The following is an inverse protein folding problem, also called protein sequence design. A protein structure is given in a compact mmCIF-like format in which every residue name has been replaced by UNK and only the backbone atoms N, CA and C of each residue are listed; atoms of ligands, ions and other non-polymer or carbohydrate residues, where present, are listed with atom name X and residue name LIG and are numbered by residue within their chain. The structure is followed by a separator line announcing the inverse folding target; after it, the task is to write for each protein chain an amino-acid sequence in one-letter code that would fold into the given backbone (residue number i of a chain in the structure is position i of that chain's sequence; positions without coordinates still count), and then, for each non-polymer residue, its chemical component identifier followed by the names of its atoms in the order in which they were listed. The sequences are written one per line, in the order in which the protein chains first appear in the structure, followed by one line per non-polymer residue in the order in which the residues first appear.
data_IF_157134199953
#
_entry.id   IF_157134199953
#
_cell.length_a   1.000
_cell.length_b   1.000
_cell.length_c   1.000
_cell.angle_alpha   90.00
_cell.angle_beta   90.00
_cell.angle_gamma   90.00
#
_symmetry.space_group_name_H-M   'P 1'
#
loop_
_entity.id
_entity.type
_entity.pdbx_description
1 polymer ?
#
# COMPACT_ATOMS: atom_id res chain seq x y z
N UNK A 1 -8.80 -9.17 25.20
CA UNK A 1 -7.62 -8.67 25.34
C UNK A 1 -6.99 -8.07 24.41
N UNK A 2 -7.75 -8.09 22.93
CA UNK A 2 -7.04 -7.17 22.09
C UNK A 2 -7.66 -6.02 21.67
N UNK A 3 -9.39 -6.03 22.16
CA UNK A 3 -10.05 -4.36 21.90
C UNK A 3 -9.57 -3.78 23.13
N UNK A 4 -9.37 -4.46 24.05
CA UNK A 4 -8.85 -3.37 25.52
C UNK A 4 -7.03 -2.71 24.90
N UNK A 5 -6.33 -3.25 24.57
CA UNK A 5 -4.86 -3.07 23.69
C UNK A 5 -5.03 -1.91 22.76
N UNK A 6 -6.30 -1.92 21.55
CA UNK A 6 -6.92 -1.20 21.11
C UNK A 6 -7.06 0.13 21.68
N UNK A 7 -7.74 -0.20 22.91
CA UNK A 7 -8.62 1.06 23.18
C UNK A 7 -7.64 1.91 24.07
N UNK A 8 -6.61 1.46 24.74
CA UNK A 8 -5.16 1.73 25.50
C UNK A 8 -4.32 2.58 24.30
N UNK A 9 -4.04 2.41 23.08
CA UNK A 9 -3.80 3.17 21.65
C UNK A 9 -4.29 3.81 21.54
N UNK A 10 -5.69 4.09 21.55
CA UNK A 10 -6.55 5.49 21.18
C UNK A 10 -6.32 6.40 22.56
N UNK A 11 -6.35 6.28 23.58
CA UNK A 11 -6.37 6.91 24.96
C UNK A 11 -4.82 7.33 24.38
N UNK A 12 -4.13 7.30 23.98
CA UNK A 12 -2.39 7.48 23.90
C UNK A 12 -2.09 8.83 22.92
N UNK A 13 -3.29 9.13 22.09
CA UNK A 13 -3.62 10.28 21.34
C UNK A 13 -3.61 11.08 21.87
N UNK A 14 -4.81 11.03 23.05
CA UNK A 14 -4.75 11.98 23.80
C UNK A 14 -3.73 12.70 24.34
N UNK A 15 -2.83 12.12 25.20
CA UNK A 15 -1.54 12.44 25.73
C UNK A 15 -0.36 12.64 25.24
N UNK A 16 0.21 12.36 23.62
CA UNK A 16 1.09 12.25 23.01
C UNK A 16 0.86 13.02 21.91
N UNK A 17 1.89 13.56 21.25
CA UNK A 17 1.32 14.17 20.31
C UNK A 17 1.97 12.99 19.18
N UNK A 18 1.39 13.39 17.70
CA UNK A 18 1.69 12.57 16.64
C UNK A 18 3.63 12.83 16.71
N UNK A 19 3.90 13.33 16.49
CA UNK A 19 5.28 13.66 16.03
C UNK A 19 6.37 13.26 17.31
N UNK A 20 5.89 13.50 18.71
CA UNK A 20 6.27 12.39 19.65
C UNK A 20 6.73 11.40 19.16
N UNK A 21 5.60 10.53 19.07
CA UNK A 21 5.02 9.41 18.55
C UNK A 21 5.90 9.07 17.90
N UNK A 22 5.59 9.51 16.62
CA UNK A 22 6.41 9.01 15.41
C UNK A 22 8.03 8.86 15.82
N UNK A 23 8.46 10.14 16.06
CA UNK A 23 10.41 10.45 16.30
C UNK A 23 10.31 8.94 17.32
N UNK A 24 9.72 8.76 18.50
CA UNK A 24 9.97 7.64 19.33
C UNK A 24 10.33 6.41 18.27
N UNK A 25 9.21 6.36 17.78
CA UNK A 25 9.01 4.95 16.62
C UNK A 25 10.16 4.89 16.05
N UNK A 26 10.28 6.00 15.05
CA UNK A 26 11.68 6.13 14.53
C UNK A 26 12.74 5.79 14.73
N UNK A 27 13.17 6.66 15.64
CA UNK A 27 14.23 6.15 16.79
C UNK A 27 14.64 4.99 16.99
N UNK A 28 13.72 3.81 17.51
CA UNK A 28 13.54 2.91 17.69
C UNK A 28 13.77 1.75 16.92
N UNK A 29 13.64 1.75 15.57
CA UNK A 29 13.39 1.20 14.31
C UNK A 29 14.55 1.44 13.43
N UNK A 30 15.18 2.49 13.56
CA UNK A 30 16.03 3.13 12.46
C UNK A 30 17.13 3.30 12.81
N UNK A 31 17.71 3.19 14.29
CA UNK A 31 18.45 3.82 14.89
C UNK A 31 19.64 4.99 14.92
N UNK A 32 18.57 6.12 14.17
CA UNK A 32 19.15 7.23 14.42
C UNK A 32 17.84 8.14 14.63
N UNK A 33 18.03 9.63 15.52
CA UNK A 33 17.16 10.51 15.28
C UNK A 33 16.83 11.32 14.27
N UNK A 34 15.17 11.04 13.87
CA UNK A 34 15.31 12.20 12.76
C UNK A 34 14.94 13.36 12.42
N UNK A 35 15.20 14.12 11.99
CA UNK A 35 14.94 15.54 11.80
C UNK A 35 13.64 15.57 10.84
N UNK A 36 12.16 15.87 11.23
CA UNK A 36 10.78 16.32 10.94
C UNK A 36 11.06 17.84 10.61
N UNK A 37 12.06 18.77 10.87
CA UNK A 37 11.86 19.90 10.50
C UNK A 37 12.58 20.44 9.26
N UNK A 38 13.73 19.40 8.74
CA UNK A 38 14.44 19.62 7.83
C UNK A 38 14.33 18.07 7.07
N UNK A 39 13.20 17.25 6.79
CA UNK A 39 13.53 16.06 6.34
C UNK A 39 14.98 15.59 4.84
N UNK A 40 15.18 14.70 5.21
CA UNK A 40 16.55 14.27 4.35
C UNK A 40 16.40 13.11 3.61
N UNK A 41 16.03 12.15 4.71
CA UNK A 41 15.94 10.96 4.15
C UNK A 41 14.69 10.86 3.70
N UNK A 42 13.82 9.87 3.00
CA UNK A 42 12.83 8.82 2.58
C UNK A 42 11.96 8.36 3.67
N UNK A 43 12.71 7.61 4.77
CA UNK A 43 11.63 7.85 5.75
C UNK A 43 11.35 8.70 7.02
N UNK A 44 12.49 10.06 6.97
CA UNK A 44 11.86 11.20 7.23
C UNK A 44 10.88 11.89 6.56
N UNK A 45 11.07 11.86 5.51
CA UNK A 45 9.83 12.27 4.91
C UNK A 45 8.84 11.75 4.47
N UNK A 46 8.28 10.88 4.40
CA UNK A 46 7.30 9.83 4.82
C UNK A 46 6.63 10.14 6.47
N UNK A 47 7.23 10.08 7.35
CA UNK A 47 7.01 10.78 8.78
C UNK A 47 6.65 12.25 8.22
N UNK A 48 7.20 13.30 7.88
CA UNK A 48 6.82 14.97 7.54
C UNK A 48 5.71 14.43 6.69
N UNK A 49 5.39 13.80 5.56
CA UNK A 49 4.19 13.55 5.13
C UNK A 49 3.32 13.79 6.23
N UNK A 50 3.14 12.68 7.03
CA UNK A 50 2.12 12.18 7.75
C UNK A 50 1.72 13.27 8.59
N UNK A 51 2.35 14.21 9.40
CA UNK A 51 2.65 15.10 10.11
C UNK A 51 1.83 16.25 9.72
N UNK A 52 2.28 16.68 8.14
CA UNK A 52 2.37 18.21 7.59
C UNK A 52 1.15 18.14 6.48
N UNK A 53 1.18 17.23 5.81
CA UNK A 53 0.29 16.91 4.90
C UNK A 53 -0.97 16.58 4.94
N UNK A 54 -2.27 17.61 4.69
CA UNK A 54 -3.60 16.74 4.57
C UNK A 54 -4.47 17.17 3.56
N UNK A 55 -3.47 16.57 1.99
CA UNK A 55 -4.04 16.60 0.93
C UNK A 55 -5.67 15.11 1.13
N UNK A 56 -6.40 15.97 1.35
CA UNK A 56 -7.78 14.62 1.44
C UNK A 56 -8.12 13.47 -0.07
N UNK A 57 -7.34 13.49 -0.88
CA UNK A 57 -6.79 12.69 -1.90
C UNK A 57 -6.37 11.04 -0.95
N UNK A 58 -5.14 11.45 0.02
CA UNK A 58 -4.71 10.22 0.57
C UNK A 58 -5.74 9.46 0.98
N UNK A 59 -6.93 10.04 1.77
CA UNK A 59 -7.93 9.29 2.45
C UNK A 59 -8.92 8.11 1.45
N UNK A 60 -8.90 8.75 -0.13
CA UNK A 60 -9.79 8.33 -1.14
C UNK A 60 -9.34 7.08 -1.60
N UNK A 61 -7.79 8.06 -1.57
CA UNK A 61 -6.67 6.76 -2.21
C UNK A 61 -6.46 5.39 -1.75
N UNK A 62 -6.33 5.47 -0.63
CA UNK A 62 -6.28 4.53 0.70
C UNK A 62 -7.19 3.72 0.68
N UNK A 63 -8.64 4.25 0.84
CA UNK A 63 -9.59 3.47 1.30
C UNK A 63 -9.56 2.45 -0.54
N UNK A 64 -10.19 1.21 0.60
CA UNK A 64 -10.17 0.16 -1.07
C UNK A 64 -11.02 -0.02 -1.93
N UNK A 65 -12.18 0.64 -1.60
CA UNK A 65 -13.62 0.73 -1.91
C UNK A 65 -13.67 1.81 -3.08
N UNK A 66 -13.14 3.35 -2.54
CA UNK A 66 -13.14 4.53 -3.15
C UNK A 66 -12.06 4.90 -4.38
N UNK A 67 -11.47 4.51 -4.47
CA UNK A 67 -9.89 4.12 -5.27
C UNK A 67 -10.33 3.48 -6.36
N UNK A 68 -11.43 2.42 -6.46
CA UNK A 68 -12.05 1.91 -7.77
C UNK A 68 -12.41 2.80 -8.76
N UNK A 69 -13.02 3.83 -8.83
CA UNK A 69 -13.71 5.01 -9.72
C UNK A 69 -12.51 5.68 -10.19
N UNK A 70 -11.37 6.16 -9.23
CA UNK A 70 -10.40 6.57 -10.15
C UNK A 70 -9.99 5.22 -10.94
N UNK A 71 -9.34 4.18 -10.39
CA UNK A 71 -8.41 3.19 -11.51
C UNK A 71 -9.53 3.06 -12.52
N UNK A 72 -10.83 2.89 -12.28
CA UNK A 72 -11.47 2.45 -13.33
C UNK A 72 -11.59 4.01 -14.53
N UNK A 73 -11.80 4.64 -14.46
CA UNK A 73 -11.50 5.74 -15.27
C UNK A 73 -9.78 6.44 -15.65
N UNK A 74 -9.45 5.83 -15.08
CA UNK A 74 -7.76 6.52 -15.48
C UNK A 74 -6.88 4.93 -16.12
N UNK A 75 -6.85 3.95 -15.78
CA UNK A 75 -6.58 2.77 -16.60
C UNK A 75 -7.39 1.63 -17.21
N UNK A 76 -8.62 1.77 -16.60
CA UNK A 76 -9.66 0.59 -17.22
C UNK A 76 -10.37 -0.23 -15.80
N UNK A 77 -11.19 -0.53 -16.36
CA UNK A 77 -11.67 -1.84 -14.77
C UNK A 77 -11.04 -3.39 -15.62
N UNK A 78 -10.69 -3.40 -16.61
CA UNK A 78 -9.85 -4.72 -16.60
C UNK A 78 -8.73 -5.02 -15.68
N UNK A 79 -8.40 -4.29 -15.07
CA UNK A 79 -7.08 -3.84 -13.87
C UNK A 79 -7.18 -3.78 -12.65
N UNK A 80 -8.84 -4.35 -12.13
CA UNK A 80 -9.40 -4.16 -10.82
C UNK A 80 -9.84 -5.42 -10.77
N UNK A 81 -9.30 -6.25 -9.65
CA UNK A 81 -9.65 -7.70 -8.86
C UNK A 81 -11.47 -7.40 -8.86
N UNK A 82 -11.90 -8.10 -9.53
CA UNK A 82 -13.18 -8.34 -9.41
C UNK A 82 -14.25 -7.95 -7.35
N UNK A 83 -14.85 -7.10 -7.52
CA UNK A 83 -15.66 -7.39 -5.92
C UNK A 83 -17.03 -8.03 -6.02
N UNK A 84 -17.25 -9.21 -5.38
CA UNK A 84 -18.64 -10.04 -5.03
C UNK A 84 -19.08 -9.35 -4.65
N UNK A 85 -18.66 -8.73 -3.31
CA UNK A 85 -19.83 -8.13 -2.49
C UNK A 85 -19.41 -7.31 -1.53
N UNK A 86 -19.71 -6.28 -1.09
CA UNK A 86 -19.36 -5.51 0.22
C UNK A 86 -20.41 -5.61 1.67
N UNK A 87 -20.40 -5.31 2.62
CA UNK A 87 -21.01 -5.47 4.05
C UNK A 87 -20.26 -4.44 5.01
N UNK A 88 -21.02 -4.28 6.04
CA UNK A 88 -21.06 -2.98 6.67
C UNK A 88 -20.40 -3.78 8.16
N UNK A 89 -20.66 -4.75 8.13
CA UNK A 89 -20.75 -5.95 9.77
C UNK A 89 -20.50 -7.27 9.08
N UNK A 90 -19.74 -7.84 10.12
CA UNK A 90 -19.90 -9.71 9.60
C UNK A 90 -21.02 -10.19 9.83
N UNK A 91 -22.09 -9.86 10.84
CA UNK A 91 -23.20 -10.74 10.18
C UNK A 91 -24.39 -10.71 9.09
N UNK A 92 -24.22 -9.51 8.61
CA UNK A 92 -24.50 -9.74 6.90
C UNK A 92 -23.78 -10.83 6.09
N UNK A 93 -23.07 -11.35 6.27
CA UNK A 93 -22.15 -12.44 5.56
C UNK A 93 -22.35 -13.61 5.44
N UNK A 94 -23.26 -14.04 4.69
CA UNK A 94 -24.16 -15.32 4.23
C UNK A 94 -23.10 -16.16 3.62
N UNK A 95 -21.89 -16.91 4.26
CA UNK A 95 -21.13 -17.69 3.53
C UNK A 95 -21.26 -18.56 2.22
N UNK A 96 -22.14 -19.08 2.73
CA UNK A 96 -23.01 -20.43 1.49
C UNK A 96 -23.18 -19.30 -0.19
N UNK A 97 -23.72 -18.37 0.31
CA UNK A 97 -23.76 -17.30 -1.43
C UNK A 97 -22.53 -16.55 -1.33
N UNK A 98 -21.25 -16.93 -0.92
CA UNK A 98 -20.47 -16.81 -1.75
C UNK A 98 -19.14 -18.24 -2.52
N UNK A 99 -18.72 -17.77 -3.59
CA UNK A 99 -18.07 -18.49 -4.16
C UNK A 99 -17.15 -19.83 -3.60
N UNK A 100 -16.60 -20.70 -4.35
CA UNK A 100 -15.42 -21.74 -3.52
C UNK A 100 -14.54 -21.14 -3.32
N UNK A 101 -14.12 -19.96 -3.82
CA UNK A 101 -12.80 -19.42 -3.55
C UNK A 101 -13.03 -17.56 -3.35
N UNK A 102 -12.68 -16.82 -2.91
CA UNK A 102 -12.63 -16.12 -2.52
C UNK A 102 -11.78 -15.09 -1.37
N UNK A 103 -11.30 -13.89 -1.01
CA UNK A 103 -10.73 -12.96 0.06
C UNK A 103 -11.40 -11.63 0.55
N UNK A 104 -11.48 -11.98 1.90
CA UNK A 104 -12.40 -11.28 2.48
C UNK A 104 -11.35 -10.18 3.09
N UNK A 105 -11.41 -8.69 3.16
CA UNK A 105 -10.60 -7.81 3.76
C UNK A 105 -11.43 -6.16 4.42
N UNK A 106 -10.88 -5.77 5.15
CA UNK A 106 -11.36 -4.22 5.40
C UNK A 106 -11.02 -3.23 4.34
N UNK A 107 -11.86 -2.01 4.19
CA UNK A 107 -11.36 -0.91 3.09
C UNK A 107 -11.00 -0.69 3.41
N UNK A 108 -10.50 0.11 5.02
CA UNK A 108 -10.16 1.30 5.49
C UNK A 108 -8.51 0.57 6.45
N UNK A 109 -8.18 -0.21 6.00
CA UNK A 109 -6.71 -1.07 7.05
C UNK A 109 -5.86 -1.61 6.35
N UNK A 110 -5.21 -2.06 6.72
CA UNK A 110 -3.76 -3.30 6.40
C UNK A 110 -3.98 -4.46 7.69
N UNK A 111 -3.98 -5.86 7.13
CA UNK A 111 -3.50 -6.84 7.49
C UNK A 111 -5.30 -7.61 8.09
N UNK A 112 -6.35 -7.21 7.53
CA UNK A 112 -7.71 -7.75 7.62
C UNK A 112 -8.03 -8.89 6.97
N UNK A 113 -6.77 -9.19 5.58
CA UNK A 113 -7.03 -10.13 4.62
C UNK A 113 -7.21 -11.42 5.07
N UNK A 114 -7.92 -12.27 4.47
CA UNK A 114 -8.47 -13.50 5.25
C UNK A 114 -8.59 -14.52 3.46
N UNK A 115 -7.68 -15.09 2.97
CA UNK A 115 -8.03 -15.92 1.98
C UNK A 115 -9.13 -17.47 2.14
N UNK A 116 -9.79 -17.67 1.32
CA UNK A 116 -10.41 -18.82 1.06
C UNK A 116 -9.86 -19.37 -0.06
N UNK A 117 -9.30 -20.44 -0.13
CA UNK A 117 -9.10 -21.06 -1.14
C UNK A 117 -10.08 -22.50 -1.35
N UNK A 118 -10.37 -22.94 -0.34
CA UNK A 118 -11.41 -23.90 -0.43
C UNK A 118 -12.69 -23.58 0.76
N UNK A 119 -13.54 -23.16 0.63
CA UNK A 119 -14.60 -23.35 1.68
C UNK A 119 -15.07 -24.40 2.52
N UNK A 120 -14.85 -25.72 1.99
CA UNK A 120 -14.94 -26.58 3.05
C UNK A 120 -14.12 -26.69 4.14
N UNK A 121 -13.08 -25.74 3.73
CA UNK A 121 -11.92 -25.81 4.98
C UNK A 121 -11.73 -24.85 5.50
N UNK A 122 -12.95 -23.79 5.04
CA UNK A 122 -12.58 -22.35 5.51
C UNK A 122 -13.11 -22.20 6.84
N UNK A 123 -12.29 -21.51 7.47
CA UNK A 123 -12.33 -21.49 9.66
C UNK A 123 -13.14 -20.51 9.49
N UNK A 124 -14.59 -19.93 9.15
CA UNK A 124 -15.12 -18.96 9.50
C UNK A 124 -15.42 -18.99 10.53
N UNK A 125 -15.43 -19.69 11.60
CA UNK A 125 -16.03 -18.55 13.10
C UNK A 125 -14.39 -17.75 13.57
N UNK A 126 -12.94 -18.24 13.06
CA UNK A 126 -11.93 -17.19 12.72
C UNK A 126 -11.77 -15.96 12.01
N UNK A 127 -12.20 -16.58 10.88
CA UNK A 127 -12.29 -15.07 9.96
C UNK A 127 -13.38 -14.15 10.16
N UNK A 128 -14.44 -14.32 10.66
CA UNK A 128 -15.41 -13.85 11.06
C UNK A 128 -15.12 -12.82 12.67
N UNK A 129 -13.99 -13.56 13.46
CA UNK A 129 -13.78 -12.70 14.83
C UNK A 129 -12.33 -11.78 14.57
N UNK A 130 -11.48 -12.03 13.04
CA UNK A 130 -10.50 -11.53 13.04
C UNK A 130 -11.70 -10.20 12.15
N UNK A 131 -12.51 -10.52 11.74
CA UNK A 131 -13.04 -9.08 11.21
C UNK A 131 -13.85 -8.19 11.71
N UNK A 132 -14.02 -8.47 12.66
CA UNK A 132 -15.05 -7.96 13.65
C UNK A 132 -14.42 -7.08 14.28
N UNK A 133 -13.03 -8.07 14.99
CA UNK A 133 -11.77 -6.94 15.70
C UNK A 133 -11.34 -5.85 14.83
N UNK A 134 -11.51 -6.28 13.12
CA UNK A 134 -10.74 -5.53 12.30
C UNK A 134 -11.60 -3.56 11.83
N UNK A 135 -12.62 -4.24 11.53
CA UNK A 135 -13.78 -3.27 11.72
C UNK A 135 -13.67 -2.48 13.11
N UNK A 136 -13.56 -2.55 14.06
CA UNK A 136 -13.24 -1.96 15.00
C UNK A 136 -11.81 -0.45 15.27
N UNK A 137 -11.00 -1.41 14.33
CA UNK A 137 -9.62 -0.67 14.41
C UNK A 137 -9.70 0.56 13.15
N UNK A 138 -9.06 1.85 13.81
CA UNK A 138 -8.52 2.72 12.97
C UNK A 138 -7.24 2.81 13.46
N UNK A 139 -6.39 2.48 11.92
CA UNK A 139 -4.71 2.80 11.96
C UNK A 139 -4.53 4.01 12.05
N UNK A 140 -5.02 5.33 12.20
CA UNK A 140 -4.38 6.30 12.96
C UNK A 140 -3.97 5.92 13.91
N UNK A 141 -4.75 5.39 14.97
CA UNK A 141 -4.92 5.55 16.31
C UNK A 141 -3.18 4.46 16.69
N UNK A 142 -2.70 3.41 15.74
CA UNK A 142 -2.10 2.47 15.78
C UNK A 142 -0.28 2.54 14.94
N UNK A 143 -0.82 3.67 13.82
CA UNK A 143 0.75 4.09 13.22
C UNK A 143 0.64 5.81 12.86
N UNK A 144 -0.36 6.25 13.42
CA UNK A 144 -0.33 7.67 12.28
C UNK A 144 -0.36 8.25 11.84
N UNK A 145 -0.67 7.00 10.67
CA UNK A 145 -1.21 7.96 9.16
C UNK A 145 -2.03 8.28 8.89
N UNK A 146 -2.27 9.72 9.05
CA UNK A 146 -3.48 10.31 8.96
C UNK A 146 -4.18 9.79 7.55
N UNK A 147 -4.54 9.54 6.65
CA UNK A 147 -5.38 9.12 5.74
C UNK A 147 -6.28 8.21 5.96
N UNK A 148 -5.37 7.39 6.78
CA UNK A 148 -6.61 6.06 7.41
C UNK A 148 -8.11 6.86 8.27
N UNK A 149 -7.60 7.65 8.97
CA UNK A 149 -8.60 8.29 10.10
C UNK A 149 -10.11 9.08 9.62
N UNK A 150 -10.22 9.05 8.68
CA UNK A 150 -11.62 9.33 8.39
C UNK A 150 -12.20 8.30 7.47
N UNK A 151 -11.70 7.17 6.98
CA UNK A 151 -12.20 6.14 5.83
C UNK A 151 -13.27 5.05 6.64
N UNK A 152 -14.52 5.27 6.37
CA UNK A 152 -15.54 4.17 6.91
C UNK A 152 -15.38 2.75 6.78
N UNK A 153 -15.43 2.29 7.74
CA UNK A 153 -15.02 0.99 8.05
C UNK A 153 -16.45 0.34 6.88
N UNK A 154 -15.52 -0.70 6.56
CA UNK A 154 -16.37 -2.14 5.92
C UNK A 154 -15.88 -2.89 5.42
N UNK A 155 -16.41 -4.25 5.29
CA UNK A 155 -15.93 -5.65 4.26
C UNK A 155 -15.78 -5.27 2.78
N UNK A 156 -14.90 -6.07 2.14
CA UNK A 156 -15.40 -6.45 0.93
C UNK A 156 -15.11 -7.86 1.03
N UNK A 157 -15.59 -8.52 -0.24
CA UNK A 157 -15.07 -9.47 -0.50
C UNK A 157 -15.03 -9.99 -2.12
N UNK A 158 -13.59 -9.91 -2.56
CA UNK A 158 -12.98 -9.74 -3.84
C UNK A 158 -12.59 -11.51 -4.12
N UNK A 159 -13.02 -11.62 -5.55
CA UNK A 159 -12.23 -13.00 -6.71
C UNK A 159 -10.71 -12.75 -5.91
N UNK A 160 -10.41 -14.43 -5.66
CA UNK A 160 -9.50 -14.82 -5.71
C UNK A 160 -8.37 -14.95 -6.44
N UNK A 161 -7.40 -14.26 -6.41
CA UNK A 161 -6.29 -14.22 -8.10
C UNK A 161 -5.37 -15.38 -7.25
N UNK A 162 -5.41 -16.32 -8.39
CA UNK A 162 -4.07 -17.35 -8.49
C UNK A 162 -2.93 -16.93 -9.20
N UNK A 163 -1.80 -16.85 -8.32
CA UNK A 163 -0.50 -16.43 -8.23
C UNK A 163 0.04 -17.73 -9.03
N UNK A 164 0.04 -18.89 -8.41
CA UNK A 164 1.00 -19.80 -8.43
C UNK A 164 0.28 -20.92 -9.32
N UNK A 165 -0.30 -21.05 -9.69
CA UNK A 165 -1.31 -22.35 -10.27
C UNK A 165 0.21 -23.35 -11.44
N UNK A 166 1.05 -22.52 -11.77
CA UNK A 166 1.61 -22.86 -12.89
C UNK A 166 3.04 -22.84 -12.40
N UNK A 167 3.17 -22.71 -11.98
CA UNK A 167 4.93 -21.69 -11.31
C UNK A 167 5.43 -22.29 -10.53
N UNK A 168 6.82 -22.44 -10.01
CA UNK A 168 7.56 -22.77 -9.18
C UNK A 168 7.37 -21.06 -8.09
N UNK A 169 6.72 -21.62 -6.83
CA UNK A 169 6.56 -20.31 -6.24
C UNK A 169 7.64 -19.40 -5.81
N UNK A 170 8.80 -20.05 -5.38
CA UNK A 170 10.01 -19.24 -5.59
C UNK A 170 10.48 -17.98 -6.39
N UNK A 171 10.04 -18.15 -7.45
CA UNK A 171 10.52 -17.27 -8.51
C UNK A 171 9.41 -16.57 -8.83
N UNK A 172 8.03 -16.23 -8.46
CA UNK A 172 6.98 -15.79 -8.85
C UNK A 172 7.05 -14.25 -8.21
N UNK A 173 6.91 -13.34 -8.83
CA UNK A 173 6.21 -11.97 -7.34
C UNK A 173 4.82 -12.17 -7.31
N UNK A 174 4.98 -11.88 -5.57
CA UNK A 174 3.84 -12.29 -5.27
C UNK A 174 2.89 -10.59 -4.98
N UNK A 175 4.00 -9.70 -5.00
CA UNK A 175 3.30 -8.32 -5.37
C UNK A 175 3.78 -7.73 -5.58
N UNK A 176 4.15 -6.69 -7.00
CA UNK A 176 4.94 -5.55 -7.50
C UNK A 176 4.85 -4.48 -7.16
N UNK A 177 5.56 -3.80 -6.55
CA UNK A 177 5.20 -2.28 -6.00
C UNK A 177 5.92 -1.33 -6.78
N UNK A 178 5.69 -0.35 -7.48
CA UNK A 178 6.47 0.51 -8.39
C UNK A 178 6.57 1.64 -7.31
N UNK A 179 7.65 2.16 -7.10
CA UNK A 179 8.38 3.25 -6.04
C UNK A 179 8.05 4.50 -7.49
N UNK A 180 7.23 5.65 -7.08
CA UNK A 180 7.35 6.67 -8.10
C UNK A 180 7.55 7.81 -7.16
N UNK A 181 8.48 8.75 -8.13
CA UNK A 181 8.82 9.78 -7.20
C UNK A 181 8.46 11.06 -8.34
N UNK A 182 7.42 12.30 -8.20
CA UNK A 182 7.69 13.39 -8.66
C UNK A 182 6.59 12.97 -10.09
N UNK A 183 6.03 11.95 -9.81
CA UNK A 183 4.98 11.14 -10.92
C UNK A 183 5.39 10.05 -11.82
N UNK A 184 6.64 9.59 -11.99
CA UNK A 184 7.56 8.85 -12.44
C UNK A 184 7.89 7.36 -11.81
N UNK A 185 7.57 6.72 -12.27
CA UNK A 185 8.59 5.24 -11.59
C UNK A 185 9.68 5.27 -11.94
N UNK A 186 10.35 4.61 -10.47
CA UNK A 186 12.00 4.70 -10.14
C UNK A 186 12.43 3.62 -10.20
N UNK A 187 11.96 3.06 -9.26
CA UNK A 187 12.11 1.45 -8.38
C UNK A 187 10.84 0.57 -8.29
N UNK A 188 10.99 -0.65 -8.74
CA UNK A 188 10.14 -1.85 -8.43
C UNK A 188 10.49 -2.33 -6.87
N UNK A 189 9.83 -2.79 -6.14
CA UNK A 189 9.91 -3.47 -5.00
C UNK A 189 9.22 -4.62 -4.85
N UNK A 190 9.67 -6.02 -5.26
CA UNK A 190 9.22 -6.87 -5.24
C UNK A 190 9.63 -7.95 -4.51
N UNK A 191 8.37 -8.84 -3.73
CA UNK A 191 8.41 -9.65 -3.10
C UNK A 191 8.17 -10.99 -3.55
N UNK A 192 8.82 -11.85 -3.22
CA UNK A 192 9.08 -13.05 -3.50
C UNK A 192 9.22 -14.16 -1.84
N UNK A 193 8.29 -15.20 -2.05
CA UNK A 193 8.04 -16.11 -0.77
C UNK A 193 8.46 -18.09 -1.48
N UNK A 194 9.82 -18.66 -0.90
CA UNK A 194 9.90 -19.87 -0.96
C UNK A 194 8.99 -20.84 -0.52
N UNK A 195 9.45 -21.66 -0.85
CA UNK A 195 8.17 -23.61 -0.50
C UNK A 195 8.66 -23.68 1.45
N UNK A 196 9.36 -22.76 1.75
CA UNK A 196 9.43 -22.99 3.18
C UNK A 196 8.94 -21.30 4.34
N UNK A 197 8.07 -20.29 3.08
CA UNK A 197 7.89 -20.11 3.33
C UNK A 197 8.87 -18.36 4.04
N UNK A 198 9.84 -18.70 3.67
CA UNK A 198 11.23 -17.43 3.87
C UNK A 198 10.76 -16.29 2.72
N UNK A 199 10.59 -14.84 3.42
CA UNK A 199 10.28 -13.47 2.15
C UNK A 199 11.69 -13.39 2.14
N UNK A 200 11.25 -12.19 0.62
CA UNK A 200 12.49 -11.72 -0.18
C UNK A 200 12.15 -11.01 -0.90
N UNK A 201 12.62 -9.48 -0.47
CA UNK A 201 12.45 -8.29 -1.12
C UNK A 201 13.49 -7.44 -2.09
N UNK A 202 13.68 -8.25 -3.61
CA UNK A 202 14.38 -7.10 -4.42
C UNK A 202 13.85 -5.96 -4.54
N UNK A 203 14.66 -4.82 -5.22
CA UNK A 203 14.63 -3.69 -5.68
C UNK A 203 15.19 -3.77 -6.84
N UNK A 204 14.52 -3.60 -7.91
CA UNK A 204 15.02 -3.49 -9.14
C UNK A 204 14.55 -1.66 -9.73
N UNK A 205 15.37 -1.31 -10.60
CA UNK A 205 15.38 -0.32 -11.73
C UNK A 205 14.46 -0.40 -12.52
N UNK A 206 13.96 0.53 -13.83
CA UNK A 206 13.21 0.88 -14.11
C UNK A 206 13.51 -0.47 -15.34
N UNK A 207 14.79 -0.39 -15.76
CA UNK A 207 15.52 -1.88 -16.69
C UNK A 207 15.61 -3.04 -16.41
N UNK A 208 15.22 -3.29 -14.75
CA UNK A 208 15.18 -4.51 -14.50
C UNK A 208 16.28 -5.01 -13.81
N UNK A 209 17.16 -3.99 -13.45
CA UNK A 209 18.37 -4.20 -12.83
C UNK A 209 18.51 -4.09 -11.28
N UNK A 210 18.71 -5.32 -10.19
CA UNK A 210 18.69 -5.53 -9.45
C UNK A 210 19.81 -4.65 -8.54
N UNK A 211 19.40 -3.64 -8.05
CA UNK A 211 19.78 -2.33 -6.96
C UNK A 211 20.45 -2.88 -5.47
N UNK A 212 21.66 -3.02 -5.40
CA UNK A 212 22.58 -3.20 -4.18
C UNK A 212 21.77 -2.77 -2.57
N UNK A 213 20.76 -3.04 -2.46
CA UNK A 213 20.04 -2.26 -1.15
C UNK A 213 19.04 -3.72 -0.84
N UNK A 214 18.24 -3.66 0.63
CA UNK A 214 17.80 -4.09 0.90
C UNK A 214 16.79 -3.48 1.63
N UNK A 215 15.36 -4.16 1.76
CA UNK A 215 13.89 -3.62 2.75
C UNK A 215 13.64 -4.30 3.63
N UNK A 216 14.74 -4.40 4.88
CA UNK A 216 13.93 -5.13 6.01
C UNK A 216 13.95 -6.97 5.56
N UNK A 217 14.07 -7.22 4.15
CA UNK A 217 14.29 -8.78 3.85
C UNK A 217 15.06 -8.54 3.11
N UNK A 218 16.04 -9.83 3.20
CA UNK A 218 16.98 -10.52 2.03
C UNK A 218 16.72 -10.35 0.64
N UNK A 219 17.51 -10.10 -0.11
CA UNK A 219 17.67 -10.14 -1.09
C UNK A 219 17.26 -11.73 -1.96
N UNK A 220 16.70 -12.03 -2.94
CA UNK A 220 16.62 -13.62 -4.04
C UNK A 220 18.56 -13.70 -4.44
N UNK A 221 18.77 -14.90 -3.50
CA UNK A 221 19.92 -15.51 -4.23
C UNK A 221 20.16 -15.69 -5.31
N UNK A 222 18.84 -16.28 -6.07
CA UNK A 222 18.67 -16.64 -7.19
C UNK A 222 18.30 -15.87 -8.21
N UNK A 223 19.00 -15.39 -9.93
CA UNK A 223 18.55 -13.99 -10.49
C UNK A 223 16.88 -14.65 -10.85
N UNK A 224 15.75 -12.89 -10.46
CA UNK A 224 15.17 -13.76 -11.35
C UNK A 224 15.14 -12.65 -12.56
N UNK A 225 14.02 -13.34 -13.60
CA UNK A 225 13.67 -12.48 -14.79
C UNK A 225 12.47 -11.13 -14.43
N UNK A 226 12.83 -10.49 -15.60
CA UNK A 226 11.69 -9.60 -15.74
C UNK A 226 10.36 -10.24 -16.21
N UNK A 227 9.76 -9.85 -15.22
CA UNK A 227 8.25 -10.18 -15.68
C UNK A 227 7.92 -9.43 -16.62
N UNK A 228 6.57 -10.78 -17.71
CA UNK A 228 6.25 -10.26 -19.11
C UNK A 228 5.56 -8.92 -19.08
N UNK A 229 4.62 -8.30 -18.16
CA UNK A 229 4.07 -7.05 -18.38
C UNK A 229 4.89 -6.07 -17.34
N UNK A 230 6.14 -6.22 -16.89
CA UNK A 230 6.81 -5.71 -15.93
C UNK A 230 6.62 -3.95 -17.06
N UNK A 231 6.89 -3.77 -17.88
CA UNK A 231 6.99 -2.27 -18.93
C UNK A 231 5.52 -1.82 -18.63
N UNK A 232 4.56 -2.70 -18.62
CA UNK A 232 2.76 -2.03 -18.57
C UNK A 232 2.82 -1.54 -17.32
N UNK A 233 3.22 -2.32 -16.43
CA UNK A 233 3.02 -2.10 -14.72
C UNK A 233 4.02 -0.27 -14.66
N UNK A 234 5.04 -0.65 -15.40
CA UNK A 234 5.71 0.82 -14.96
C UNK A 234 4.78 1.70 -15.88
N UNK A 235 4.36 1.84 -17.09
CA UNK A 235 3.42 2.48 -17.56
C UNK A 235 1.93 2.95 -17.20
N UNK A 236 1.34 1.97 -16.11
CA UNK A 236 0.14 2.44 -15.48
C UNK A 236 0.40 3.16 -14.26
N UNK A 237 1.96 2.74 -14.00
CA UNK A 237 1.84 3.79 -12.26
C UNK A 237 2.11 4.41 -12.32
N UNK A 238 2.94 4.81 -13.85
CA UNK A 238 3.42 6.75 -14.13
C UNK A 238 2.06 7.20 -14.40
N UNK A 239 0.81 6.81 -15.16
CA UNK A 239 -0.34 6.97 -15.37
C UNK A 239 -1.52 7.40 -13.66
N UNK A 240 -1.23 6.78 -13.06
CA UNK A 240 -1.53 6.53 -12.13
C UNK A 240 -1.10 8.31 -10.82
N UNK A 241 0.19 7.71 -10.59
CA UNK A 241 0.79 8.95 -10.07
C UNK A 241 1.24 9.78 -10.04
N UNK A 242 0.86 10.33 -11.00
CA UNK A 242 1.24 11.60 -11.82
C UNK A 242 0.75 12.86 -11.09
N UNK A 243 -0.25 12.94 -10.38
CA UNK A 243 -0.66 13.91 -9.54
C UNK A 243 0.20 14.03 -8.30
N UNK A 244 1.10 12.90 -8.08
CA UNK A 244 1.88 12.96 -6.44
C UNK A 244 3.05 13.52 -7.03
N UNK A 245 3.92 13.90 -5.50
CA UNK A 245 4.98 13.82 -5.19
C UNK A 245 5.88 12.54 -5.43
N UNK A 246 5.35 11.83 -4.03
CA UNK A 246 5.80 10.42 -4.23
C UNK A 246 4.54 9.62 -3.72
N UNK A 247 4.70 8.49 -4.78
CA UNK A 247 3.29 7.06 -4.56
C UNK A 247 3.83 6.21 -4.54
N UNK A 248 3.31 5.03 -4.06
CA UNK A 248 3.75 3.72 -4.40
C UNK A 248 2.86 2.75 -4.97
N UNK A 249 2.50 2.17 -6.29
CA UNK A 249 1.50 1.82 -6.94
C UNK A 249 1.67 0.37 -6.52
N UNK A 250 1.02 -0.56 -5.86
CA UNK A 250 0.64 -1.82 -5.84
C UNK A 250 0.46 -2.30 -7.10
N UNK A 251 0.55 -3.85 -7.29
CA UNK A 251 0.31 -4.55 -8.71
C UNK A 251 0.20 -6.21 -7.96
N UNK A 252 -0.45 -6.90 -8.69
CA UNK A 252 -0.50 -7.80 -8.62
C UNK A 252 -0.62 -8.84 -9.93
N UNK A 253 -0.16 -10.06 -10.01
CA UNK A 253 0.10 -10.11 -11.67
C UNK A 253 -0.15 -11.84 -11.83
N UNK A 254 -1.08 -12.39 -12.29
CA UNK A 254 -1.81 -13.58 -12.07
C UNK A 254 -0.93 -14.51 -13.36
N UNK A 255 -0.97 -15.48 -12.81
CA UNK A 255 -0.21 -16.76 -13.48
C UNK A 255 -0.63 -16.80 -15.11
N UNK A 256 -1.64 -16.76 -15.47
CA UNK A 256 -2.16 -15.74 -17.08
C UNK A 256 -1.52 -14.74 -17.37
N UNK A 257 -0.77 -14.07 -16.90
CA UNK A 257 0.05 -12.86 -17.39
C UNK A 257 -1.14 -11.40 -17.58
N UNK A 258 -2.60 -11.21 -16.47
CA UNK A 258 -3.17 -10.40 -16.18
C UNK A 258 -2.73 -9.18 -15.22
N UNK A 259 -2.59 -8.42 -15.63
CA UNK A 259 -2.17 -7.13 -13.96
C UNK A 259 -3.27 -6.87 -13.31
N UNK A 260 -3.44 -6.81 -12.28
CA UNK A 260 -4.44 -6.40 -11.15
C UNK A 260 -3.65 -5.49 -10.20
N UNK A 261 -4.39 -3.93 -10.48
CA UNK A 261 -3.90 -2.76 -9.24
C UNK A 261 -4.72 -3.56 -7.66
N UNK A 262 -3.50 -3.68 -6.69
CA UNK A 262 -3.95 -4.05 -5.88
C UNK A 262 -4.23 -2.64 -4.84
N UNK A 263 -3.22 -1.35 -4.36
CA UNK A 263 -3.12 -0.28 -3.98
C UNK A 263 -2.00 0.85 -4.28
N UNK A 264 -3.08 1.68 -3.78
CA UNK A 264 -2.23 3.17 -3.92
C UNK A 264 -1.52 3.54 -2.09
N UNK A 265 0.02 3.47 -2.05
CA UNK A 265 0.44 3.63 -0.97
C UNK A 265 1.41 5.04 -0.69
N UNK A 266 0.66 6.09 0.16
CA UNK A 266 1.59 7.41 0.48
C UNK A 266 2.02 7.35 1.78
N UNK A 267 2.43 6.38 2.60
CA UNK A 267 3.19 6.65 3.72
C UNK A 267 3.67 4.85 4.23
N UNK A 268 4.57 4.67 3.26
CA UNK A 268 5.31 3.11 3.67
C UNK A 268 5.12 2.75 4.56
N UNK A 269 5.38 1.82 5.63
CA UNK A 269 5.77 1.43 6.96
C UNK A 269 5.69 2.18 8.34
N UNK A 270 4.27 3.53 7.87
CA UNK A 270 4.78 4.50 8.78
C UNK A 270 6.54 5.27 8.72
N UNK A 271 6.91 5.16 7.33
CA UNK A 271 8.26 5.78 7.61
C UNK A 271 9.30 5.15 8.11
N UNK A 272 9.27 3.51 8.09
CA UNK A 272 10.07 3.00 9.24
C UNK A 272 10.70 1.84 8.80
N UNK A 273 10.89 2.03 7.39
CA UNK A 273 11.29 0.88 6.38
C UNK A 273 13.13 0.80 6.70
N UNK A 274 13.27 -0.23 7.03
CA UNK A 274 14.77 -0.33 6.85
C UNK A 274 15.58 -0.89 5.84
N UNK A 275 15.80 0.24 5.75
CA UNK A 275 16.56 0.37 4.78
C UNK A 275 18.49 -0.07 4.20
N UNK A 276 19.21 -1.10 3.53
CA UNK A 276 20.19 -1.24 4.27
C UNK A 276 21.11 -0.96 2.63
N UNK A 277 22.27 -0.44 2.17
CA UNK A 277 22.76 0.55 3.53
C UNK A 277 22.02 1.42 3.42
N UNK A 278 22.26 2.84 4.30
CA UNK A 278 22.08 3.82 5.27
C UNK A 278 21.93 4.79 4.05
N UNK A 279 22.84 4.65 3.26
CA UNK A 279 23.08 6.07 1.82
C UNK A 279 21.84 6.05 0.82
N UNK A 280 21.24 4.25 1.04
CA UNK A 280 19.77 4.58 0.16
C UNK A 280 18.08 5.03 0.42
N UNK A 281 18.38 4.92 2.25
CA UNK A 281 17.13 5.76 2.66
C UNK A 281 17.54 7.41 2.19
N UNK A 282 18.56 7.88 2.16
CA UNK A 282 19.15 9.21 1.92
C UNK A 282 18.86 9.62 0.17
N UNK A 283 19.47 8.49 -0.48
CA UNK A 283 19.26 8.57 -1.89
C UNK A 283 17.86 8.19 -2.28
N UNK A 284 16.54 7.79 -1.91
CA UNK A 284 15.45 8.02 -2.27
C UNK A 284 14.68 9.09 -1.44
N UNK A 285 15.27 9.58 -0.57
CA UNK A 285 14.71 11.15 -0.28
C UNK A 285 15.45 12.60 -0.76
N UNK A 286 16.75 12.21 -1.45
CA UNK A 286 16.98 13.06 -2.80
C UNK A 286 15.65 12.85 -3.77
N UNK A 287 15.57 11.92 -4.34
CA UNK A 287 14.90 12.06 -5.66
C UNK A 287 12.70 12.47 -5.14
N UNK A 288 12.63 12.51 -3.75
CA UNK A 288 11.48 13.19 -3.40
C UNK A 288 11.48 14.72 -3.49
N UNK A 289 10.96 15.69 -4.06
CA UNK A 289 11.24 17.37 -3.77
C UNK A 289 10.57 17.73 -2.79
N UNK A 290 9.26 16.90 -2.41
CA UNK A 290 8.02 17.14 -1.58
C UNK A 290 7.85 18.54 -1.66
N UNK A 291 6.18 18.07 -1.50
CA UNK A 291 5.15 19.07 -2.21
C UNK A 291 4.21 18.68 -0.83
N UNK A 292 3.93 19.75 -0.25
CA UNK A 292 2.90 19.80 0.87
C UNK A 292 1.49 20.93 0.94
N UNK A 293 0.13 19.68 0.81
CA UNK A 293 -1.15 20.83 0.37
C UNK A 293 -1.43 21.09 2.12
N UNK A 294 -1.57 22.22 2.10
CA UNK A 294 -1.72 22.56 3.56
C UNK A 294 -3.64 22.95 3.81
N UNK A 295 -3.99 22.92 3.35
CA UNK A 295 -5.90 23.10 2.47
C UNK A 295 -6.16 23.15 1.38
N UNK A 296 -7.00 22.41 1.14
CA UNK A 296 -7.49 23.39 -0.29
C UNK A 296 -8.89 22.64 0.31
N UNK A 297 -9.74 24.21 0.57
CA UNK A 297 -10.78 24.46 0.50
C UNK A 297 -11.68 23.52 -0.74
N UNK A 298 -12.27 22.62 -0.64
CA UNK A 298 -13.01 21.75 -1.19
C UNK A 298 -13.11 22.17 -2.99
N UNK A 299 -11.81 21.76 -3.79
CA UNK A 299 -11.62 21.99 -5.17
C UNK A 299 -12.36 21.08 -5.60
N UNK A 300 -13.03 20.75 -6.79
CA UNK A 300 -13.66 19.56 -7.27
C UNK A 300 -12.51 18.88 -7.85
N UNK A 301 -12.96 17.78 -7.78
CA UNK A 301 -12.08 16.82 -7.43
C UNK A 301 -11.28 16.63 -9.33
N UNK A 302 -11.95 17.39 -10.56
CA UNK A 302 -12.13 17.27 -11.96
C UNK A 302 -10.90 18.48 -12.07
N UNK A 303 -10.68 19.51 -11.39
CA UNK A 303 -9.43 20.71 -11.46
C UNK A 303 -8.26 19.77 -11.01
N UNK A 304 -8.33 18.83 -9.87
CA UNK A 304 -6.91 18.41 -9.29
C UNK A 304 -6.31 17.12 -10.13
N UNK A 305 -6.92 16.11 -10.95
CA UNK A 305 -6.77 15.40 -12.01
C UNK A 305 -6.66 15.94 -13.53
N UNK A 306 -6.65 16.82 -13.50
CA UNK A 306 -6.21 17.81 -15.04
C UNK A 306 -5.03 17.71 -15.16
N UNK A 307 -4.37 16.97 -16.00
CA UNK A 307 -3.05 17.02 -17.06
C UNK A 307 -2.75 18.26 -16.70
N UNK A 308 -1.71 18.63 -16.42
CA UNK A 308 -1.07 20.18 -16.55
C UNK A 308 -0.70 20.69 -18.20
N UNK A 309 -1.72 21.77 -18.35
CA UNK A 309 -2.02 21.97 -20.07
C UNK A 309 -0.45 22.25 -20.05
N UNK A 310 1.09 21.25 -20.85
CA UNK A 310 1.69 21.74 -21.65
C UNK A 310 1.75 22.93 -22.54
N UNK A 311 2.37 23.79 -21.65
CA UNK A 311 1.87 25.25 -22.89
C UNK A 311 2.83 24.99 -24.23
N UNK A 312 1.94 24.83 -24.92
CA UNK A 312 2.82 24.62 -26.73
C UNK A 312 2.63 26.36 -26.57
N UNK A 313 3.69 26.74 -26.22
CA UNK A 313 3.95 28.12 -27.28
C UNK A 313 4.46 27.54 -28.73
N UNK A 314 4.20 28.56 -29.21
CA UNK A 314 4.50 28.39 -31.10
C UNK A 314 5.23 28.44 -31.62
#
# INVERSE_FOLDING_TARGET
MKKAEYFIKKLRTLIMSDNIYLSNKFTKKLNYRPDFKAPKSFNEKVNFRMLRDKNPLYSQFADKLTVREYISRTIGNEYLVPIIATYKNVDEIDINKLPERFVLKCNHDSGSSIICRNKAQFDWPKAKSKLDFHLTKNLYYITRERHYKTIPAQIMCEEYIDLFANKNRKLVPETCRIHCFSGKPVYAEIDYSDEFGNEFINIYDTNWQLQPVTFGYPNMMEPVSEPPLFKEMLRLAEILVTPFDYCRADFLMSDENTLYFSELTFAPNAGRTEISPLSWDFKLGELWEQRIVRNTRHLPIEAQLAPSAASKKK
#
